data_IF_304141506289
#
_entry.id   IF_304141506289
#
_cell.length_a   1.000
_cell.length_b   1.000
_cell.length_c   1.000
_cell.angle_alpha   90.00
_cell.angle_beta   90.00
_cell.angle_gamma   90.00
#
_symmetry.space_group_name_H-M   'P 1'
#
loop_
_entity.id
_entity.type
_entity.pdbx_description
1 polymer ?
#
# COMPACT_ATOMS: atom_id res chain seq x y z
N UNK A 1 33.46 2.65 18.58
CA UNK A 1 31.99 3.30 18.68
C UNK A 1 30.71 2.58 17.72
N UNK A 2 30.15 2.05 18.13
CA UNK A 2 28.67 1.47 18.11
C UNK A 2 27.31 2.16 17.50
N UNK A 3 27.14 2.41 16.29
CA UNK A 3 26.28 2.89 15.84
C UNK A 3 25.51 2.22 16.20
N UNK A 4 24.04 2.78 17.22
CA UNK A 4 23.01 2.15 17.37
C UNK A 4 22.08 2.32 16.11
N UNK A 5 21.72 1.69 15.57
CA UNK A 5 20.69 1.30 14.44
C UNK A 5 19.47 1.17 15.26
N UNK A 6 18.33 2.20 15.67
CA UNK A 6 17.55 1.89 16.70
C UNK A 6 16.34 1.44 14.98
N UNK A 7 16.16 -0.25 14.71
CA UNK A 7 15.89 -0.82 14.21
C UNK A 7 14.41 -0.42 14.71
N UNK A 8 13.16 0.06 14.35
CA UNK A 8 11.72 0.43 14.15
C UNK A 8 11.45 -0.55 15.16
N UNK A 9 10.22 -0.88 16.25
CA UNK A 9 9.38 -1.44 16.72
C UNK A 9 8.72 -2.10 15.54
N UNK A 10 8.93 -3.12 15.23
CA UNK A 10 8.01 -4.09 13.90
C UNK A 10 6.93 -4.68 14.66
N UNK A 11 6.85 -4.40 16.11
CA UNK A 11 5.78 -5.40 16.46
C UNK A 11 4.32 -4.83 17.28
N UNK A 12 4.45 -3.70 16.99
CA UNK A 12 2.53 -3.02 16.55
C UNK A 12 2.24 -3.71 15.87
N UNK A 13 1.25 -5.17 16.03
CA UNK A 13 0.62 -6.06 15.42
C UNK A 13 -0.85 -5.31 15.47
N UNK A 14 -1.09 -3.94 14.77
CA UNK A 14 -2.36 -4.12 14.22
C UNK A 14 -2.89 -5.42 13.68
N UNK A 15 -4.05 -5.72 14.24
CA UNK A 15 -4.60 -7.09 12.92
C UNK A 15 -5.05 -6.45 11.42
N UNK A 16 -4.34 -6.86 10.82
CA UNK A 16 -3.32 -6.28 10.02
C UNK A 16 -3.71 -5.75 9.00
N UNK A 17 -4.28 -4.40 8.77
CA UNK A 17 -4.23 -3.39 7.88
C UNK A 17 -3.15 -3.20 7.05
N UNK A 18 -3.60 -2.99 5.70
CA UNK A 18 -2.79 -2.81 4.33
C UNK A 18 -2.18 -1.16 4.66
N UNK A 19 -0.84 -1.01 5.05
CA UNK A 19 -0.04 -0.30 4.79
C UNK A 19 0.13 0.36 3.27
N UNK A 20 -0.82 1.74 2.70
CA UNK A 20 -0.33 1.88 1.38
C UNK A 20 0.61 2.99 1.16
N UNK A 21 1.75 2.73 0.64
CA UNK A 21 2.54 3.79 0.65
C UNK A 21 2.92 3.93 -0.72
N UNK A 22 2.89 5.72 -0.88
CA UNK A 22 3.31 6.43 -2.30
C UNK A 22 4.42 6.14 -2.36
N UNK A 23 5.01 5.16 -3.44
CA UNK A 23 6.43 5.02 -4.22
C UNK A 23 6.52 6.03 -5.05
N UNK A 24 5.12 6.71 -6.33
CA UNK A 24 5.54 7.93 -7.07
C UNK A 24 4.49 8.31 -7.18
N UNK A 25 4.87 9.60 -7.28
CA UNK A 25 3.47 10.69 -7.70
C UNK A 25 2.26 9.68 -8.22
N UNK A 26 1.40 9.60 -7.47
CA UNK A 26 0.09 8.71 -8.17
C UNK A 26 -0.21 7.30 -8.09
N UNK A 27 1.05 6.82 -7.89
CA UNK A 27 1.03 5.59 -7.74
C UNK A 27 1.62 4.35 -6.18
N UNK A 28 1.09 4.10 -5.55
CA UNK A 28 0.85 3.45 -4.14
C UNK A 28 1.15 1.89 -4.36
N UNK A 29 1.99 1.33 -3.58
CA UNK A 29 2.27 -0.30 -2.89
C UNK A 29 1.58 -0.35 -1.71
N UNK A 30 0.87 -1.17 -1.53
CA UNK A 30 0.36 -2.43 -0.76
C UNK A 30 1.05 -3.38 -0.14
N UNK A 31 1.19 -3.08 1.12
CA UNK A 31 2.13 -4.32 1.98
C UNK A 31 1.13 -4.52 2.95
N UNK A 32 0.74 -6.00 3.51
CA UNK A 32 0.02 -6.54 4.33
C UNK A 32 0.91 -7.27 5.20
N UNK A 33 0.99 -6.83 6.43
CA UNK A 33 2.31 -7.98 7.15
C UNK A 33 2.90 -8.76 6.53
N UNK A 34 4.14 -7.65 5.72
CA UNK A 34 5.34 -8.32 5.20
C UNK A 34 4.83 -9.02 3.57
N UNK A 35 3.77 -9.07 3.41
CA UNK A 35 3.15 -9.68 2.05
C UNK A 35 2.58 -8.38 1.32
N UNK A 36 2.77 -8.31 -0.07
CA UNK A 36 2.78 -7.17 -1.18
C UNK A 36 1.74 -7.92 -1.56
N UNK A 37 0.35 -7.01 -1.74
CA UNK A 37 -0.88 -7.41 -1.59
C UNK A 37 -1.45 -6.67 -3.05
N UNK A 38 -0.80 -5.72 -3.64
CA UNK A 38 -1.33 -4.93 -4.76
C UNK A 38 -1.05 -3.79 -4.97
N UNK A 39 -1.31 -2.56 -5.70
CA UNK A 39 -1.14 -1.76 -6.38
C UNK A 39 -2.27 -0.63 -6.68
N UNK A 40 -1.94 0.70 -6.38
CA UNK A 40 -3.62 1.86 -6.60
C UNK A 40 -2.39 2.23 -7.95
N UNK A 41 -3.08 2.70 -9.23
CA UNK A 41 -2.71 3.78 -9.97
C UNK A 41 -3.78 5.08 -9.62
N UNK A 42 -3.31 5.99 -9.64
CA UNK A 42 -4.50 7.44 -10.10
C UNK A 42 -4.33 7.37 -11.50
N UNK A 43 -5.31 7.49 -11.93
CA UNK A 43 -5.79 7.63 -13.55
C UNK A 43 -6.76 9.25 -13.61
N UNK A 44 -6.67 9.47 -15.07
CA UNK A 44 -7.81 10.77 -15.20
C UNK A 44 -8.92 10.85 -14.63
N UNK A 45 -9.64 9.19 -14.68
CA UNK A 45 -10.85 9.28 -14.05
C UNK A 45 -11.07 8.72 -12.27
N UNK A 46 -10.55 9.17 -11.64
CA UNK A 46 -10.11 8.32 -10.07
C UNK A 46 -8.72 7.46 -10.02
N UNK A 47 -8.86 6.28 -8.86
CA UNK A 47 -7.91 5.14 -8.68
C UNK A 47 -8.04 3.94 -9.30
N UNK A 48 -7.28 3.39 -10.00
CA UNK A 48 -7.63 1.53 -10.30
C UNK A 48 -6.57 0.74 -9.20
N UNK A 49 -7.30 0.11 -8.66
CA UNK A 49 -6.78 -0.93 -7.50
C UNK A 49 -6.33 -2.18 -8.54
N UNK A 50 -5.04 -2.49 -8.03
CA UNK A 50 -4.74 -3.93 -8.99
C UNK A 50 -4.28 -4.54 -7.42
N UNK A 51 -4.64 -6.21 -7.65
CA UNK A 51 -4.21 -7.18 -6.93
C UNK A 51 -2.40 -7.48 -6.99
N UNK A 52 -2.12 -8.66 -6.04
CA UNK A 52 -0.65 -8.72 -6.36
C UNK A 52 -0.23 -9.09 -7.57
N UNK A 53 -1.43 -9.88 -8.42
CA UNK A 53 -1.35 -10.91 -9.51
C UNK A 53 -1.37 -9.83 -10.95
N UNK A 54 -1.42 -8.46 -10.48
CA UNK A 54 -1.58 -7.41 -11.47
C UNK A 54 -2.60 -7.37 -12.39
N UNK A 55 -4.27 -7.78 -11.50
CA UNK A 55 -5.67 -7.93 -12.09
C UNK A 55 -6.21 -6.52 -11.37
N UNK A 56 -6.60 -5.61 -12.53
CA UNK A 56 -7.37 -4.40 -11.74
C UNK A 56 -8.64 -5.32 -11.15
N UNK A 57 -8.84 -4.92 -9.99
CA UNK A 57 -9.82 -5.26 -9.39
C UNK A 57 -11.42 -4.19 -9.06
N UNK A 58 -10.61 -3.12 -10.24
CA UNK A 58 -11.82 -1.58 -10.24
C UNK A 58 -11.35 -0.61 -9.70
N UNK A 59 -11.79 0.33 -10.97
CA UNK A 59 -12.15 1.54 -10.55
C UNK A 59 -12.90 2.75 -9.38
N UNK A 60 -12.09 3.04 -8.62
CA UNK A 60 -12.83 3.87 -7.76
C UNK A 60 -12.16 5.61 -7.70
N UNK A 61 -13.48 6.06 -7.07
CA UNK A 61 -13.70 7.58 -7.01
C UNK A 61 -12.55 8.31 -6.15
N UNK A 62 -12.04 7.49 -5.45
CA UNK A 62 -11.35 8.07 -4.59
C UNK A 62 -10.17 7.30 -3.78
N UNK A 63 -9.20 7.71 -3.46
CA UNK A 63 -8.13 6.87 -2.75
C UNK A 63 -8.27 5.71 -1.54
N UNK A 64 -9.30 6.52 -1.18
CA UNK A 64 -9.78 5.85 0.55
C UNK A 64 -10.33 4.73 0.09
N UNK A 65 -11.93 4.88 -1.17
CA UNK A 65 -12.03 3.66 -1.31
C UNK A 65 -11.37 2.35 -2.18
N UNK A 66 -10.61 2.73 -2.64
CA UNK A 66 -9.10 1.93 -3.48
C UNK A 66 -8.34 0.65 -2.42
N UNK A 67 -8.42 2.03 -0.62
CA UNK A 67 -7.64 1.26 -0.12
C UNK A 67 -8.16 -0.08 0.98
N UNK A 68 -9.59 -0.19 0.90
CA UNK A 68 -10.15 -0.75 1.62
C UNK A 68 -10.59 -2.30 0.73
#
# INVERSE_FOLDING_TARGET
MTMMVTEPDRTAEVRGSTLWVEVEPGFWAGNRTGEFVGTIESHRAGFIAFDSTHRALGTFSSLVAARE
#
